data_IF_004966668652
#
_entry.id   IF_004966668652
#
_cell.length_a   1.000
_cell.length_b   1.000
_cell.length_c   1.000
_cell.angle_alpha   90.00
_cell.angle_beta   90.00
_cell.angle_gamma   90.00
#
_symmetry.space_group_name_H-M   'P 1'
#
loop_
_entity.id
_entity.type
_entity.pdbx_description
1 polymer ?
#
# COMPACT_ATOMS: atom_id res chain seq x y z
N UNK A 1 12.26 -3.84 12.83
CA UNK A 1 12.21 -4.18 11.16
C UNK A 1 11.45 -3.21 10.46
N UNK A 2 10.44 -2.80 10.65
CA UNK A 2 9.50 -2.35 10.19
C UNK A 2 9.92 -0.69 9.80
N UNK A 3 10.74 -0.46 10.99
CA UNK A 3 11.20 0.76 10.56
C UNK A 3 11.40 1.01 9.03
N UNK A 4 12.83 0.20 8.41
CA UNK A 4 13.05 0.20 7.14
C UNK A 4 12.20 0.08 5.79
N UNK A 5 11.13 -0.51 6.43
CA UNK A 5 9.94 -1.41 5.76
C UNK A 5 9.19 0.08 5.51
N UNK A 6 8.76 0.94 6.47
CA UNK A 6 8.09 2.26 6.61
C UNK A 6 8.52 3.63 5.95
N UNK A 7 10.24 3.52 6.02
CA UNK A 7 10.72 4.08 4.96
C UNK A 7 11.18 3.74 3.36
N UNK A 8 11.07 2.58 3.24
CA UNK A 8 10.94 2.20 1.73
C UNK A 8 9.45 2.64 1.19
N UNK A 9 8.30 2.40 2.14
CA UNK A 9 6.99 2.67 1.70
C UNK A 9 6.75 4.39 1.29
N UNK A 10 7.41 5.23 2.55
CA UNK A 10 7.74 6.45 2.36
C UNK A 10 8.39 6.96 1.22
N UNK A 11 9.41 6.00 0.83
CA UNK A 11 9.81 6.36 -0.16
C UNK A 11 9.26 6.34 -1.07
N UNK A 12 8.91 5.05 -1.74
CA UNK A 12 7.51 4.71 -2.92
C UNK A 12 6.63 5.68 -3.27
N UNK A 13 5.96 6.14 -1.93
CA UNK A 13 4.90 7.39 -2.52
C UNK A 13 5.48 8.40 -2.75
N UNK A 14 6.43 8.86 -1.88
CA UNK A 14 7.24 10.15 -2.70
C UNK A 14 7.32 10.07 -3.83
N UNK A 15 8.40 9.32 -4.74
CA UNK A 15 8.17 8.61 -5.86
C UNK A 15 7.11 9.21 -6.81
N UNK A 16 6.46 7.92 -6.56
CA UNK A 16 5.17 8.15 -7.51
C UNK A 16 3.90 9.38 -7.24
N UNK A 17 4.44 10.17 -5.81
CA UNK A 17 3.68 11.27 -5.66
C UNK A 17 4.31 12.56 -6.70
N UNK A 18 5.23 12.37 -6.42
CA UNK A 18 5.91 13.09 -7.55
C UNK A 18 5.84 13.04 -9.14
N UNK A 19 5.79 11.47 -9.64
CA UNK A 19 5.84 11.22 -11.27
C UNK A 19 4.53 11.20 -11.71
N UNK A 20 3.29 11.14 -10.11
CA UNK A 20 1.38 11.38 -10.53
C UNK A 20 1.88 12.82 -10.51
N UNK A 21 1.90 14.08 -9.95
CA UNK A 21 2.11 15.58 -9.59
C UNK A 21 2.48 16.15 -11.15
N UNK A 22 3.64 15.33 -11.53
CA UNK A 22 4.26 15.92 -12.40
C UNK A 22 3.71 15.50 -13.76
N UNK A 23 3.42 14.06 -13.36
CA UNK A 23 3.06 14.02 -15.32
C UNK A 23 1.45 14.18 -15.34
N UNK A 24 0.90 14.67 -14.39
CA UNK A 24 -0.36 15.64 -14.50
C UNK A 24 -0.38 17.32 -14.73
N UNK A 25 0.66 17.68 -14.87
CA UNK A 25 0.80 18.98 -13.64
C UNK A 25 -0.03 20.25 -14.48
N UNK A 26 -0.43 19.58 -15.66
CA UNK A 26 -1.32 20.55 -16.02
C UNK A 26 -2.65 20.70 -15.08
N UNK A 27 -3.41 19.85 -14.41
CA UNK A 27 -4.32 19.46 -13.33
C UNK A 27 -4.53 20.25 -11.84
N UNK A 28 -2.75 20.57 -11.96
CA UNK A 28 -2.25 21.31 -10.62
C UNK A 28 -1.98 22.68 -10.99
N UNK A 29 -2.19 23.29 -12.19
CA UNK A 29 -1.73 24.48 -12.97
C UNK A 29 -2.52 25.24 -13.22
N UNK A 30 -2.83 26.92 -13.48
CA UNK A 30 -4.03 27.72 -14.49
C UNK A 30 -4.02 26.82 -15.53
N UNK A 31 -5.28 26.45 -16.11
CA UNK A 31 -5.88 25.56 -17.13
C UNK A 31 -7.11 26.20 -17.74
N UNK A 32 -6.94 26.06 -19.15
CA UNK A 32 -8.53 26.17 -19.92
C UNK A 32 -9.13 24.93 -20.60
N UNK A 33 -8.51 23.57 -20.61
CA UNK A 33 -8.66 22.62 -20.94
C UNK A 33 -10.04 22.02 -20.84
N UNK A 34 -10.56 22.29 -19.36
CA UNK A 34 -11.78 22.50 -18.79
C UNK A 34 -12.29 23.46 -17.58
N UNK A 35 -13.45 23.54 -17.78
CA UNK A 35 -13.87 24.48 -16.84
C UNK A 35 -13.39 24.26 -15.00
N UNK A 36 -12.43 25.22 -14.37
CA UNK A 36 -12.54 24.82 -13.29
C UNK A 36 -13.44 25.50 -11.84
N UNK A 37 -13.85 24.38 -11.70
CA UNK A 37 -14.83 24.39 -10.15
C UNK A 37 -14.56 24.82 -9.07
N UNK A 38 -14.30 25.90 -8.39
CA UNK A 38 -14.14 26.47 -7.21
C UNK A 38 -14.89 25.20 -5.78
N UNK A 39 -14.46 24.89 -5.08
CA UNK A 39 -15.21 23.77 -4.11
C UNK A 39 -16.19 24.69 -3.65
N UNK A 40 -15.73 26.20 -3.32
CA UNK A 40 -16.43 27.10 -2.44
C UNK A 40 -16.66 28.36 -2.98
N UNK A 41 -17.65 29.01 -3.14
CA UNK A 41 -18.46 30.35 -4.01
C UNK A 41 -17.10 31.24 -3.45
N UNK A 42 -16.69 31.38 -2.01
CA UNK A 42 -15.34 32.25 -1.88
C UNK A 42 -14.11 32.05 -2.57
N UNK A 43 -13.71 31.14 -3.13
CA UNK A 43 -12.66 31.00 -4.23
C UNK A 43 -12.99 30.95 -5.79
N UNK A 44 -14.24 31.53 -5.66
CA UNK A 44 -14.31 31.95 -7.30
C UNK A 44 -13.35 33.17 -7.41
N UNK A 45 -13.07 34.06 -6.96
CA UNK A 45 -12.26 35.30 -7.43
C UNK A 45 -11.06 35.25 -6.88
N UNK A 46 -10.73 34.36 -6.28
CA UNK A 46 -9.31 34.10 -6.00
C UNK A 46 -8.36 34.13 -6.99
N UNK A 47 -6.72 34.25 -6.66
CA UNK A 47 -6.28 34.74 -8.00
C UNK A 47 -5.54 33.25 -8.59
N UNK A 48 -5.37 33.08 -9.93
CA UNK A 48 -4.71 32.50 -10.24
C UNK A 48 -2.78 32.24 -9.80
N UNK A 49 -2.14 32.49 -9.52
CA UNK A 49 -0.96 32.65 -8.68
C UNK A 49 -1.18 31.67 -7.25
N UNK A 50 -2.09 31.40 -6.75
CA UNK A 50 -2.50 30.84 -5.84
C UNK A 50 -2.47 28.83 -6.10
N UNK A 51 -2.61 28.79 -7.47
CA UNK A 51 -2.38 27.27 -8.33
C UNK A 51 -1.14 27.28 -8.40
N UNK A 52 0.40 27.72 -8.16
CA UNK A 52 1.52 27.79 -8.56
C UNK A 52 1.86 27.74 -7.26
N UNK A 53 1.59 28.45 -6.12
CA UNK A 53 1.61 28.08 -4.78
C UNK A 53 1.43 27.03 -4.01
N UNK A 54 0.26 26.48 -4.84
CA UNK A 54 -0.45 25.11 -3.97
C UNK A 54 0.62 24.13 -4.85
N UNK A 55 0.98 23.88 -5.97
CA UNK A 55 1.70 23.07 -6.99
C UNK A 55 2.87 23.26 -6.42
N UNK A 56 3.45 23.88 -6.45
CA UNK A 56 4.86 24.19 -5.75
C UNK A 56 4.93 23.67 -4.07
N UNK A 57 4.28 24.03 -3.47
CA UNK A 57 4.30 23.49 -1.91
C UNK A 57 4.09 21.86 -2.00
N UNK A 58 2.90 21.45 -2.69
CA UNK A 58 3.12 20.11 -2.75
C UNK A 58 4.27 19.15 -3.75
N UNK A 59 4.97 19.55 -4.44
CA UNK A 59 5.91 19.12 -5.17
C UNK A 59 7.20 19.32 -3.92
N UNK A 60 7.02 20.43 -3.07
CA UNK A 60 8.39 20.61 -1.84
C UNK A 60 7.87 19.75 -1.18
N UNK A 61 6.26 19.30 -0.58
CA UNK A 61 6.53 18.36 0.50
C UNK A 61 6.72 17.22 0.04
N UNK A 62 6.60 16.54 -1.44
CA UNK A 62 6.75 15.23 -1.71
C UNK A 62 8.73 14.93 -1.54
N UNK A 63 9.51 16.19 -2.58
CA UNK A 63 10.81 15.89 -2.33
C UNK A 63 11.64 15.91 -0.94
N UNK A 64 10.65 16.25 0.43
CA UNK A 64 11.18 16.34 1.30
C UNK A 64 10.69 14.88 2.34
N UNK A 65 9.68 14.53 1.82
CA UNK A 65 9.34 13.14 2.13
C UNK A 65 10.02 12.45 1.34
N UNK A 66 10.43 12.27 0.38
CA UNK A 66 11.07 11.54 -0.41
C UNK A 66 12.89 11.37 0.34
N UNK A 67 13.62 12.95 0.83
CA UNK A 67 14.69 13.26 0.93
C UNK A 67 15.34 12.55 2.91
N UNK A 68 13.94 12.64 3.11
CA UNK A 68 13.81 12.23 4.87
C UNK A 68 13.58 10.65 4.30
N UNK A 69 12.97 10.07 3.57
CA UNK A 69 12.64 8.43 3.78
C UNK A 69 14.42 7.52 3.01
N UNK A 70 14.81 8.87 2.55
CA UNK A 70 16.10 8.58 2.03
C UNK A 70 17.02 8.02 3.24
N UNK A 71 17.54 9.74 3.82
CA UNK A 71 18.32 9.68 5.16
C UNK A 71 17.86 8.35 6.51
N UNK A 72 16.32 8.23 6.55
CA UNK A 72 15.98 7.08 7.42
C UNK A 72 16.58 5.70 7.05
N UNK A 73 16.55 5.22 5.91
CA UNK A 73 17.17 4.06 4.92
C UNK A 73 18.89 4.49 5.25
N UNK A 74 18.98 5.63 5.11
CA UNK A 74 20.81 5.11 6.03
C UNK A 74 21.11 5.12 7.24
N UNK A 75 20.76 6.05 7.91
CA UNK A 75 20.63 6.68 9.46
C UNK A 75 19.99 5.29 10.29
N UNK A 76 20.21 4.80 10.89
CA UNK A 76 19.78 3.61 11.80
C UNK A 76 19.30 4.38 12.99
N UNK A 77 19.58 5.14 13.51
CA UNK A 77 19.91 5.72 14.63
C UNK A 77 18.97 7.10 14.82
N UNK A 78 18.99 7.54 13.45
CA UNK A 78 18.03 8.92 13.24
C UNK A 78 16.92 8.90 13.23
N UNK A 79 16.41 7.40 12.59
CA UNK A 79 15.10 7.48 12.35
C UNK A 79 14.04 7.27 13.30
N UNK A 80 14.01 7.66 14.39
CA UNK A 80 12.98 7.65 15.83
C UNK A 80 13.00 9.17 16.14
N UNK A 81 14.01 9.80 16.03
CA UNK A 81 13.96 11.62 16.27
C UNK A 81 12.77 12.52 15.08
N UNK A 82 11.97 11.80 14.32
CA UNK A 82 11.98 12.31 13.07
C UNK A 82 10.18 13.76 13.31
N UNK A 83 10.39 14.59 14.15
CA UNK A 83 9.66 15.92 13.76
C UNK A 83 9.72 16.45 12.16
N UNK A 84 10.68 16.02 11.29
CA UNK A 84 10.41 16.67 10.03
C UNK A 84 9.84 16.19 9.03
N UNK A 85 9.17 15.37 9.09
CA UNK A 85 8.14 14.14 8.08
C UNK A 85 7.10 14.50 8.71
N UNK A 86 6.89 15.33 10.13
CA UNK A 86 4.96 15.76 10.07
C UNK A 86 4.93 17.22 9.26
N UNK A 87 6.56 18.12 9.63
CA UNK A 87 5.98 19.16 8.57
C UNK A 87 5.75 19.13 6.85
N UNK A 88 7.14 18.24 6.18
CA UNK A 88 6.39 18.11 5.21
C UNK A 88 5.23 17.24 4.54
N UNK A 89 4.39 16.21 5.58
CA UNK A 89 3.11 16.00 5.38
C UNK A 89 1.61 17.12 5.77
N UNK A 90 2.08 18.03 6.69
CA UNK A 90 1.40 19.02 6.90
C UNK A 90 1.40 20.07 5.50
N UNK A 91 2.72 20.22 4.78
CA UNK A 91 2.77 20.70 3.78
C UNK A 91 1.82 20.30 3.04
N UNK A 92 2.22 19.11 2.64
CA UNK A 92 1.40 18.48 1.69
C UNK A 92 -0.42 18.34 1.79
N UNK A 93 -0.67 18.30 2.59
CA UNK A 93 -1.91 18.40 3.22
C UNK A 93 -2.14 19.89 2.98
N UNK A 94 -1.73 21.08 3.51
CA UNK A 94 -2.16 22.35 3.35
C UNK A 94 -2.31 22.95 1.69
N UNK A 95 -1.50 21.83 1.25
CA UNK A 95 -1.27 22.31 -0.27
C UNK A 95 -2.45 21.53 -0.92
N UNK A 96 -2.67 20.63 -0.85
CA UNK A 96 -3.17 20.00 -1.45
C UNK A 96 -4.93 20.39 -1.22
N UNK A 97 -5.57 20.96 0.04
CA UNK A 97 -6.76 21.97 0.37
C UNK A 97 -6.95 23.03 0.24
N UNK A 98 -5.36 23.40 -0.47
CA UNK A 98 -5.41 24.84 -1.29
C UNK A 98 -6.33 24.58 -2.33
N UNK A 99 -5.49 23.45 -3.18
CA UNK A 99 -5.40 23.26 -4.50
C UNK A 99 -6.70 22.50 -5.02
N UNK A 100 -7.69 21.71 -3.85
CA UNK A 100 -8.79 21.31 -3.88
C UNK A 100 -9.70 22.56 -4.14
N UNK A 101 -9.79 23.48 -3.09
CA UNK A 101 -10.41 24.40 -2.70
C UNK A 101 -10.62 25.14 -4.11
N UNK A 102 -9.54 25.56 -4.59
CA UNK A 102 -9.54 26.02 -6.33
C UNK A 102 -10.33 25.59 -7.52
N UNK A 103 -10.13 23.98 -7.47
CA UNK A 103 -10.63 23.50 -8.57
C UNK A 103 -10.75 22.21 -7.92
N UNK A 104 -12.60 21.73 -7.64
CA UNK A 104 -12.98 20.32 -7.83
C UNK A 104 -12.53 19.15 -7.89
N UNK A 105 -12.26 19.35 -9.14
CA UNK A 105 -11.41 18.28 -10.18
C UNK A 105 -10.23 17.85 -10.01
N UNK A 106 -9.84 18.61 -8.78
CA UNK A 106 -8.23 18.02 -8.60
C UNK A 106 -8.15 17.08 -6.96
N UNK A 107 -9.71 16.87 -6.76
CA UNK A 107 -10.27 15.85 -6.06
C UNK A 107 -10.10 14.13 -6.43
N UNK A 108 -8.59 13.73 -7.19
CA UNK A 108 -8.71 12.82 -7.63
C UNK A 108 -8.24 11.82 -6.54
N UNK A 109 -8.97 10.30 -6.92
CA UNK A 109 -8.81 9.40 -6.05
C UNK A 109 -7.65 8.93 -5.69
N UNK A 110 -6.11 9.52 -6.10
CA UNK A 110 -4.86 9.43 -5.52
C UNK A 110 -4.26 9.93 -4.62
N UNK A 111 -4.51 11.42 -5.09
CA UNK A 111 -4.34 12.38 -4.24
C UNK A 111 -4.67 12.15 -3.00
N UNK A 112 -6.40 11.96 -2.22
CA UNK A 112 -6.41 11.68 -0.92
C UNK A 112 -5.83 10.37 -0.68
N UNK A 113 -6.14 9.63 -1.54
CA UNK A 113 -5.21 8.00 -0.87
C UNK A 113 -3.82 8.53 -0.22
N UNK A 114 -3.02 9.22 -1.39
CA UNK A 114 -1.83 9.33 -0.82
C UNK A 114 -1.32 10.63 0.12
N UNK A 115 -2.64 11.51 0.64
CA UNK A 115 -2.37 12.21 2.16
C UNK A 115 -2.76 11.84 2.75
N UNK A 116 -3.38 10.44 2.82
CA UNK A 116 -3.92 9.79 4.20
C UNK A 116 -3.22 8.96 4.57
N UNK A 117 -2.19 8.07 3.24
CA UNK A 117 -1.41 7.45 3.60
C UNK A 117 0.12 8.22 3.76
N UNK A 118 0.26 9.03 3.53
CA UNK A 118 1.45 9.70 4.36
C UNK A 118 1.19 10.75 5.47
N UNK A 119 0.08 10.70 6.60
CA UNK A 119 -0.33 10.74 7.62
C UNK A 119 0.10 9.76 8.06
N UNK A 120 -0.67 8.36 8.09
CA UNK A 120 -0.47 7.10 8.71
C UNK A 120 1.19 6.54 8.32
N UNK A 121 1.49 6.85 7.11
CA UNK A 121 3.29 6.93 7.80
C UNK A 121 4.22 7.86 8.09
N UNK A 122 3.93 8.82 8.73
CA UNK A 122 4.71 9.78 9.74
C UNK A 122 4.05 9.22 11.47
N UNK A 123 3.49 8.42 11.40
CA UNK A 123 3.28 8.16 12.73
C UNK A 123 4.47 7.64 13.24
N UNK A 124 4.80 7.56 14.79
CA UNK A 124 5.77 7.61 15.64
C UNK A 124 5.89 5.94 15.72
N UNK A 125 4.82 5.23 15.14
CA UNK A 125 4.77 3.63 15.63
C UNK A 125 5.06 3.22 14.58
N UNK A 126 6.17 2.79 13.98
CA UNK A 126 6.39 1.72 12.70
C UNK A 126 5.06 0.95 12.70
N UNK A 127 4.98 -0.07 12.88
CA UNK A 127 3.83 -0.99 13.58
C UNK A 127 3.08 -0.61 13.21
N UNK A 128 2.36 0.26 13.79
CA UNK A 128 1.24 0.21 13.56
C UNK A 128 0.63 0.83 12.41
N UNK A 129 1.76 1.82 11.72
CA UNK A 129 1.82 2.48 10.78
C UNK A 129 1.57 1.31 9.08
N UNK A 130 2.01 0.55 9.76
CA UNK A 130 2.04 -0.73 8.53
C UNK A 130 0.45 -1.30 8.62
N UNK A 131 0.21 -1.51 10.17
CA UNK A 131 -1.06 -2.22 10.03
C UNK A 131 -2.32 -1.15 9.15
N UNK A 132 -2.60 0.31 9.94
CA UNK A 132 -2.92 1.06 9.40
C UNK A 132 -2.92 1.05 7.77
N UNK A 133 -1.67 1.18 6.83
CA UNK A 133 -1.67 1.15 5.60
C UNK A 133 -2.02 -0.23 5.04
N UNK A 134 -2.29 -1.61 5.63
CA UNK A 134 -2.84 -2.01 5.42
C UNK A 134 -4.76 -2.04 5.72
N UNK A 135 -4.98 -1.75 6.59
CA UNK A 135 -5.88 -1.75 7.26
C UNK A 135 -7.15 -0.86 5.77
N UNK A 136 -6.22 0.61 5.43
CA UNK A 136 -6.18 1.51 4.58
C UNK A 136 -6.51 1.19 3.00
N UNK A 137 -5.70 0.00 2.58
CA UNK A 137 -4.82 -0.65 1.11
C UNK A 137 -6.67 -1.68 1.17
N UNK A 138 -7.03 -2.27 2.45
CA UNK A 138 -7.39 -3.81 2.34
C UNK A 138 -9.03 -2.48 1.96
N UNK A 139 -9.45 -1.40 2.57
CA UNK A 139 -10.84 -0.83 2.29
C UNK A 139 -10.98 -0.03 1.29
N UNK A 140 -9.91 0.20 0.33
CA UNK A 140 -9.69 0.63 -0.91
C UNK A 140 -10.08 -0.36 -1.78
N UNK A 141 -9.56 -1.50 -1.74
CA UNK A 141 -9.99 -2.82 -2.46
C UNK A 141 -11.53 -2.92 -2.13
N UNK A 142 -11.93 -3.54 -1.34
CA UNK A 142 -13.73 -3.55 -0.58
C UNK A 142 -14.38 -2.82 -0.96
N UNK A 143 -14.31 -1.24 -0.12
CA UNK A 143 -15.06 0.01 -1.55
C UNK A 143 -14.95 -0.06 -2.98
N UNK A 144 -14.04 -0.58 -3.46
CA UNK A 144 -13.84 -0.43 -5.11
C UNK A 144 -14.87 -1.64 -5.15
N UNK A 145 -14.98 -2.50 -4.75
CA UNK A 145 -15.33 -4.00 -4.83
C UNK A 145 -17.24 -3.46 -5.04
N UNK A 146 -17.75 -3.02 -4.00
CA UNK A 146 -19.25 -2.52 -3.37
C UNK A 146 -19.51 -1.12 -4.73
N UNK A 147 -19.09 -0.45 -4.58
CA UNK A 147 -19.10 0.37 -5.16
C UNK A 147 -19.54 -0.02 -6.83
N UNK A 148 -19.37 -0.61 -7.37
CA UNK A 148 -19.36 -1.52 -8.50
C UNK A 148 -20.62 -2.54 -8.56
N UNK A 149 -20.88 -2.40 -7.58
CA UNK A 149 -22.13 -3.56 -7.36
C UNK A 149 -23.44 -2.96 -7.57
N UNK A 150 -23.58 -2.12 -8.60
CA UNK A 150 -24.37 -1.18 -8.83
C UNK A 150 -25.08 -1.55 -10.29
N UNK A 151 -26.80 -1.05 -10.43
CA UNK A 151 -26.92 -1.45 -11.97
C UNK A 151 -26.06 -0.71 -13.10
N UNK A 152 -25.98 0.74 -12.80
CA UNK A 152 -25.21 1.58 -13.89
C UNK A 152 -23.51 0.55 -14.47
N UNK A 153 -22.93 0.14 -13.17
CA UNK A 153 -21.70 -0.55 -13.37
C UNK A 153 -21.61 -1.85 -14.58
N UNK A 154 -23.05 -2.40 -13.63
CA UNK A 154 -23.42 -3.81 -14.82
C UNK A 154 -23.73 -3.43 -16.20
N UNK A 155 -23.96 -2.25 -16.62
CA UNK A 155 -24.96 -1.85 -17.67
C UNK A 155 -24.70 -1.49 -18.80
N UNK A 156 -22.61 -0.52 -18.20
CA UNK A 156 -22.05 0.36 -18.97
C UNK A 156 -20.82 0.05 -18.69
N UNK A 157 -20.47 0.78 -17.44
CA UNK A 157 -19.06 1.12 -16.95
C UNK A 157 -18.11 -0.58 -17.40
N UNK A 158 -18.79 -1.50 -16.26
CA UNK A 158 -17.72 -2.77 -16.74
C UNK A 158 -17.74 -3.37 -18.14
N UNK A 159 -19.16 -3.75 -18.40
CA UNK A 159 -18.90 -3.99 -20.10
C UNK A 159 -17.90 -3.39 -21.05
N UNK A 160 -17.88 -1.97 -20.38
CA UNK A 160 -16.49 -1.26 -21.43
C UNK A 160 -15.14 -1.20 -20.74
N UNK A 161 -14.97 -1.37 -19.37
CA UNK A 161 -13.75 -2.15 -18.89
C UNK A 161 -13.31 -3.44 -18.95
N UNK A 162 -14.37 -4.27 -18.99
CA UNK A 162 -13.66 -5.60 -19.54
C UNK A 162 -13.90 -5.72 -20.93
N UNK A 163 -14.89 -5.55 -21.74
CA UNK A 163 -14.94 -6.04 -22.86
C UNK A 163 -13.91 -5.45 -24.01
N UNK A 164 -14.23 -3.85 -24.03
CA UNK A 164 -13.50 -3.09 -24.87
C UNK A 164 -11.97 -2.69 -24.17
N UNK A 165 -12.00 -2.91 -23.12
CA UNK A 165 -10.51 -2.58 -22.46
C UNK A 165 -9.81 -4.05 -22.38
N UNK A 166 -10.54 -5.02 -21.30
CA UNK A 166 -9.46 -5.96 -21.22
C UNK A 166 -9.12 -7.39 -22.29
N UNK A 167 -10.74 -7.85 -22.77
CA UNK A 167 -10.73 -8.90 -23.75
C UNK A 167 -10.39 -8.35 -24.61
N UNK A 168 -10.57 -7.18 -25.54
CA UNK A 168 -10.24 -6.63 -27.14
C UNK A 168 -8.38 -6.52 -26.91
N UNK A 169 -8.17 -5.84 -25.64
CA UNK A 169 -6.55 -5.89 -25.38
C UNK A 169 -6.11 -6.93 -25.62
N UNK A 170 -6.59 -8.02 -25.47
CA UNK A 170 -5.86 -9.18 -25.40
C UNK A 170 -6.37 -10.16 -26.45
N UNK A 171 -6.97 -9.67 -27.40
CA UNK A 171 -7.42 -10.66 -28.15
C UNK A 171 -8.24 -12.00 -27.74
N UNK A 172 -9.41 -12.16 -26.70
CA UNK A 172 -9.75 -12.69 -26.20
C UNK A 172 -11.24 -12.62 -26.38
N UNK A 173 -11.89 -11.30 -26.84
CA UNK A 173 -13.36 -11.25 -27.12
C UNK A 173 -13.85 -12.09 -27.83
N UNK A 174 -13.81 -12.82 -28.94
CA UNK A 174 -13.70 -13.82 -30.04
C UNK A 174 -14.21 -15.03 -28.61
N UNK A 175 -13.55 -15.45 -27.71
CA UNK A 175 -13.94 -16.63 -26.95
C UNK A 175 -15.03 -16.64 -26.42
N UNK A 176 -15.90 -15.72 -26.41
CA UNK A 176 -17.40 -15.80 -25.14
C UNK A 176 -18.43 -15.12 -25.95
N UNK A 177 -19.69 -15.50 -25.86
CA UNK A 177 -20.57 -15.01 -26.45
C UNK A 177 -21.36 -13.74 -26.07
N UNK A 178 -21.68 -12.85 -26.57
CA UNK A 178 -21.78 -11.06 -25.95
C UNK A 178 -22.92 -11.35 -24.82
N UNK A 179 -24.02 -11.97 -24.38
CA UNK A 179 -24.82 -11.90 -23.40
C UNK A 179 -24.13 -12.40 -22.27
N UNK A 180 -22.64 -13.63 -22.44
CA UNK A 180 -22.14 -14.12 -21.55
C UNK A 180 -20.84 -13.24 -20.83
N UNK A 181 -20.46 -12.13 -21.85
CA UNK A 181 -19.31 -11.41 -21.69
C UNK A 181 -19.99 -10.48 -20.54
N UNK A 182 -21.42 -10.08 -20.32
CA UNK A 182 -21.68 -9.08 -20.02
C UNK A 182 -21.92 -9.51 -18.59
N UNK A 183 -21.93 -10.81 -18.12
CA UNK A 183 -22.20 -11.46 -16.97
C UNK A 183 -20.66 -11.54 -16.38
N UNK A 184 -19.63 -11.60 -17.31
CA UNK A 184 -17.96 -11.84 -16.72
C UNK A 184 -17.83 -10.58 -16.42
N UNK A 185 -18.38 -9.15 -16.55
CA UNK A 185 -17.92 -8.26 -15.49
C UNK A 185 -18.41 -8.47 -14.10
N UNK A 186 -19.03 -9.40 -13.68
CA UNK A 186 -18.80 -9.26 -12.06
C UNK A 186 -18.42 -9.66 -11.50
N UNK A 187 -17.03 -10.34 -12.42
CA UNK A 187 -15.51 -10.70 -11.80
C UNK A 187 -14.66 -9.72 -11.62
N UNK A 188 -14.96 -8.37 -12.13
CA UNK A 188 -14.06 -6.84 -11.58
C UNK A 188 -14.63 -7.30 -10.31
N UNK A 189 -15.99 -6.52 -9.77
CA UNK A 189 -16.13 -5.88 -8.49
C UNK A 189 -16.01 -8.00 -7.38
N UNK A 190 -15.60 -8.55 -8.22
CA UNK A 190 -15.79 -9.78 -7.07
C UNK A 190 -14.50 -10.55 -6.51
N UNK A 191 -13.66 -9.99 -7.66
CA UNK A 191 -12.20 -10.29 -7.60
C UNK A 191 -11.76 -9.36 -6.87
N UNK A 192 -11.70 -7.80 -6.71
CA UNK A 192 -11.55 -7.65 -5.66
C UNK A 192 -12.08 -6.86 -4.77
N UNK A 193 -13.49 -7.50 -4.02
CA UNK A 193 -13.83 -8.23 -3.18
C UNK A 193 -12.77 -8.98 -2.03
N UNK A 194 -12.78 -10.49 -2.87
CA UNK A 194 -11.52 -11.36 -2.43
C UNK A 194 -10.29 -11.26 -2.07
N UNK A 195 -9.38 -10.17 -3.08
CA UNK A 195 -8.78 -9.14 -2.62
C UNK A 195 -8.49 -8.71 -1.25
N UNK A 196 -9.64 -7.71 -1.06
CA UNK A 196 -9.78 -6.70 -0.10
C UNK A 196 -9.70 -7.64 1.35
N UNK A 197 -11.01 -8.96 1.23
CA UNK A 197 -10.37 -9.79 2.34
C UNK A 197 -9.38 -10.43 2.15
N UNK A 198 -8.60 -10.60 1.87
CA UNK A 198 -7.38 -11.48 1.86
C UNK A 198 -6.18 -10.85 1.80
N UNK A 199 -6.14 -9.08 1.65
CA UNK A 199 -5.25 -8.46 2.07
C UNK A 199 -5.55 -8.16 4.03
N UNK A 200 -6.95 -8.27 4.47
CA UNK A 200 -7.11 -8.02 5.80
C UNK A 200 -7.05 -9.22 6.48
N UNK A 201 -6.95 -10.59 6.14
CA UNK A 201 -6.91 -11.85 6.84
C UNK A 201 -5.50 -12.10 6.63
N UNK A 202 -4.70 -12.68 7.79
CA UNK A 202 -3.20 -13.23 7.47
C UNK A 202 -3.54 -14.20 6.95
N UNK A 203 -3.88 -15.16 7.06
CA UNK A 203 -4.08 -16.59 6.41
C UNK A 203 -4.17 -16.77 4.54
N UNK A 204 -4.53 -15.71 4.25
CA UNK A 204 -4.54 -15.17 2.87
C UNK A 204 -3.79 -14.46 2.46
N UNK A 205 -2.43 -13.35 2.64
CA UNK A 205 -2.07 -12.64 2.30
C UNK A 205 -1.23 -13.27 1.25
N UNK A 206 -0.82 -14.16 1.08
CA UNK A 206 0.78 -14.76 0.05
C UNK A 206 -0.57 -14.40 -1.34
N UNK A 207 -1.88 -15.09 -1.33
CA UNK A 207 -2.98 -15.35 -1.96
C UNK A 207 -3.20 -13.55 -2.33
N UNK A 208 -3.36 -13.06 -1.90
CA UNK A 208 -4.06 -11.28 -1.58
C UNK A 208 -3.00 -10.64 -2.04
N UNK A 209 -1.93 -10.97 -1.81
CA UNK A 209 -0.73 -10.49 -2.73
C UNK A 209 -0.49 -10.68 -4.31
N UNK A 210 -0.46 -12.30 -4.90
CA UNK A 210 -0.33 -12.65 -6.00
C UNK A 210 -2.03 -12.17 -6.60
N UNK A 211 -2.74 -12.26 -5.96
CA UNK A 211 -3.77 -11.82 -6.95
C UNK A 211 -3.83 -10.17 -6.69
N UNK A 212 -3.85 -9.54 -6.26
CA UNK A 212 -3.56 -7.98 -6.12
C UNK A 212 -2.44 -7.90 -7.53
N UNK A 213 -1.75 -8.34 -7.43
CA UNK A 213 -0.35 -8.15 -8.59
C UNK A 213 -0.99 -8.38 -9.81
N UNK A 214 -1.53 -9.50 -9.99
CA UNK A 214 -2.24 -10.41 -11.63
C UNK A 214 -3.44 -9.00 -11.42
N UNK A 215 -3.87 -8.34 -10.56
CA UNK A 215 -5.05 -7.73 -10.80
C UNK A 215 -4.34 -6.23 -11.30
N UNK A 216 -3.47 -5.68 -11.01
CA UNK A 216 -2.57 -4.25 -11.46
C UNK A 216 -2.01 -4.45 -12.30
N UNK A 217 -1.65 -5.79 -13.19
CA UNK A 217 -1.23 -5.83 -14.22
C UNK A 217 -2.07 -5.85 -15.33
N UNK A 218 -3.49 -6.27 -15.04
CA UNK A 218 -4.17 -6.78 -15.73
C UNK A 218 -4.80 -5.67 -15.87
N UNK A 219 -5.31 -4.71 -14.73
CA UNK A 219 -5.80 -3.00 -15.35
C UNK A 219 -4.85 -2.10 -15.80
N UNK A 220 -3.60 -2.54 -15.63
CA UNK A 220 -2.55 -1.26 -16.89
C UNK A 220 -2.58 -2.38 -18.25
N UNK A 221 -2.69 -3.43 -18.34
CA UNK A 221 -3.34 -4.23 -20.06
C UNK A 221 -4.35 -2.76 -20.36
N UNK A 222 -5.18 -3.74 -19.57
CA UNK A 222 -6.61 -2.99 -19.99
C UNK A 222 -6.81 -1.06 -19.89
N UNK A 223 -6.12 -0.62 -19.30
CA UNK A 223 -5.56 1.17 -19.46
C UNK A 223 -4.59 1.59 -20.05
N UNK A 224 -3.90 0.61 -21.06
CA UNK A 224 -2.77 1.40 -21.34
C UNK A 224 -3.21 1.31 -23.18
N UNK A 225 -2.13 2.06 -23.93
CA UNK A 225 -2.68 2.33 -24.90
C UNK A 225 -3.28 1.04 -25.59
N UNK A 226 -3.03 0.04 -25.36
CA UNK A 226 -3.70 -1.58 -26.20
C UNK A 226 -4.85 -1.87 -25.78
N UNK A 227 -5.43 -1.04 -24.63
CA UNK A 227 -6.75 -1.35 -24.27
C UNK A 227 -7.63 0.19 -24.72
N UNK A 228 -7.66 0.88 -23.40
CA UNK A 228 -8.59 1.82 -23.71
C UNK A 228 -8.05 3.08 -23.88
N UNK A 229 -6.72 3.20 -23.91
CA UNK A 229 -5.82 4.06 -23.71
C UNK A 229 -6.41 5.53 -23.29
N UNK A 230 -5.94 5.16 -21.55
CA UNK A 230 -6.92 5.96 -20.64
C UNK A 230 -5.68 6.72 -19.88
N UNK A 231 -6.24 7.75 -18.62
CA UNK A 231 -5.62 9.00 -18.21
C UNK A 231 -4.14 8.20 -17.65
N UNK A 232 -2.73 9.02 -17.87
CA UNK A 232 -2.20 8.89 -17.11
C UNK A 232 -1.97 8.51 -15.67
N UNK A 233 -2.78 9.48 -15.21
CA UNK A 233 -2.57 9.17 -13.68
C UNK A 233 -3.88 7.81 -13.22
N UNK A 234 -4.33 6.94 -14.10
CA UNK A 234 -5.47 5.77 -13.64
C UNK A 234 -3.39 4.90 -13.85
N UNK A 235 -2.81 4.64 -14.84
CA UNK A 235 -2.05 3.78 -14.98
C UNK A 235 -0.66 3.74 -13.67
N UNK A 236 -0.31 5.03 -13.52
CA UNK A 236 0.99 5.27 -12.92
C UNK A 236 -0.04 5.28 -11.11
N UNK A 237 -1.05 5.23 -10.56
CA UNK A 237 -1.92 4.84 -9.67
C UNK A 237 -1.74 3.07 -9.38
N UNK A 238 -1.51 2.52 -10.51
CA UNK A 238 -1.52 1.25 -10.77
C UNK A 238 -0.30 0.31 -10.46
N UNK A 239 0.69 0.98 -10.93
CA UNK A 239 2.28 0.99 -10.97
C UNK A 239 1.97 1.44 -9.10
N UNK A 240 1.77 2.49 -8.85
CA UNK A 240 2.01 2.52 -7.38
C UNK A 240 1.39 1.28 -6.67
N UNK A 241 0.37 1.07 -6.99
CA UNK A 241 0.05 -0.39 -5.72
C UNK A 241 0.73 -1.32 -6.05
N UNK A 242 1.10 -2.13 -7.28
CA UNK A 242 1.86 -3.14 -8.02
C UNK A 242 3.47 -2.65 -6.58
N UNK A 243 4.05 -1.58 -6.43
CA UNK A 243 4.90 -1.57 -5.30
C UNK A 243 4.43 -1.15 -4.21
N UNK A 244 3.68 -0.72 -3.99
CA UNK A 244 2.96 -1.09 -2.46
C UNK A 244 2.53 -2.46 -1.81
N UNK A 245 1.62 -2.87 -2.46
CA UNK A 245 1.79 -4.36 -2.06
C UNK A 245 2.41 -4.86 -2.21
N UNK A 246 3.47 -5.04 -2.59
CA UNK A 246 4.98 -5.78 -3.18
C UNK A 246 5.53 -5.66 -1.78
N UNK A 247 5.79 -4.49 -1.20
CA UNK A 247 6.51 -3.88 -0.06
C UNK A 247 5.73 -4.33 0.68
N UNK A 248 4.66 -3.90 1.03
CA UNK A 248 4.04 -4.61 1.88
C UNK A 248 3.54 -5.87 2.54
N UNK A 249 2.95 -6.56 1.78
CA UNK A 249 2.97 -8.07 1.94
C UNK A 249 4.11 -8.93 1.79
N UNK A 250 4.38 -8.79 1.10
CA UNK A 250 5.62 -9.93 1.11
C UNK A 250 6.57 -9.80 2.21
N UNK A 251 6.95 -8.78 2.88
CA UNK A 251 7.02 -8.51 3.98
C UNK A 251 6.82 -8.92 5.41
N UNK A 252 5.28 -8.55 5.31
CA UNK A 252 4.41 -9.41 6.45
C UNK A 252 4.49 -11.05 6.38
N UNK A 253 4.60 -11.75 5.22
CA UNK A 253 4.33 -13.21 4.92
C UNK A 253 6.31 -13.36 5.54
N UNK A 254 7.44 -12.57 5.10
CA UNK A 254 8.67 -12.97 5.63
C UNK A 254 8.31 -13.07 6.99
N UNK A 255 8.20 -12.07 7.81
CA UNK A 255 7.68 -12.02 8.95
C UNK A 255 7.19 -13.09 10.03
N UNK A 256 6.04 -14.03 9.17
CA UNK A 256 4.98 -15.05 9.85
C UNK A 256 5.99 -16.31 9.38
N UNK A 257 6.93 -16.48 8.17
CA UNK A 257 7.50 -17.74 8.48
C UNK A 257 9.14 -17.73 8.74
N UNK A 258 9.44 -16.66 9.97
CA UNK A 258 9.96 -17.04 10.58
C UNK A 258 10.09 -17.84 11.98
N UNK A 259 8.43 -17.94 12.65
CA UNK A 259 8.25 -18.70 13.05
C UNK A 259 8.25 -20.67 13.33
N UNK A 260 9.52 -21.32 13.48
CA UNK A 260 9.77 -21.93 13.24
C UNK A 260 9.41 -22.65 14.75
N UNK A 261 8.56 -23.88 14.52
CA UNK A 261 7.96 -24.33 16.05
C UNK A 261 9.04 -24.52 16.70
N UNK A 262 9.30 -23.86 18.21
CA UNK A 262 10.30 -24.12 19.13
C UNK A 262 10.37 -26.09 19.23
N UNK A 263 11.26 -26.64 18.76
CA UNK A 263 11.49 -27.98 18.81
C UNK A 263 11.79 -27.90 20.54
N UNK A 264 10.15 -28.23 21.13
CA UNK A 264 10.73 -28.68 22.64
C UNK A 264 11.68 -29.64 22.66
N UNK A 265 13.01 -29.65 23.85
CA UNK A 265 13.79 -30.59 23.86
C UNK A 265 13.09 -31.77 24.52
N UNK A 266 12.56 -33.08 23.96
CA UNK A 266 12.46 -34.06 24.27
C UNK A 266 12.85 -34.06 26.02
N UNK A 267 11.90 -34.06 26.68
CA UNK A 267 11.85 -34.45 28.44
C UNK A 267 12.38 -35.62 28.86
N UNK A 268 13.14 -36.27 27.70
CA UNK A 268 14.03 -37.67 28.04
C UNK A 268 15.11 -37.72 28.55
N UNK A 269 15.89 -36.93 28.51
CA UNK A 269 17.71 -36.58 29.09
C UNK A 269 17.37 -36.40 30.52
N UNK A 270 16.59 -36.10 31.05
CA UNK A 270 16.02 -35.71 32.57
C UNK A 270 16.48 -36.76 33.25
N UNK A 271 15.52 -38.40 32.68
CA UNK A 271 15.91 -39.50 33.64
C UNK A 271 16.90 -40.04 33.96
N UNK A 272 18.00 -39.88 32.84
CA UNK A 272 18.55 -40.40 33.23
C UNK A 272 20.24 -40.18 33.77
N UNK A 273 20.25 -38.77 34.37
CA UNK A 273 21.05 -38.15 35.26
C UNK A 273 20.55 -38.41 36.88
N UNK A 274 19.56 -38.69 36.71
CA UNK A 274 19.02 -38.77 38.08
C UNK A 274 18.84 -40.09 38.57
N UNK A 275 19.02 -40.97 38.00
CA UNK A 275 19.44 -42.27 38.76
C UNK A 275 20.69 -42.87 38.83
N UNK A 276 21.73 -42.11 38.43
CA UNK A 276 23.49 -41.47 38.34
C UNK A 276 23.79 -41.21 39.78
N UNK A 277 23.19 -40.20 39.93
CA UNK A 277 23.18 -39.34 41.46
C UNK A 277 22.84 -40.25 42.52
N UNK A 278 22.09 -41.02 42.38
CA UNK A 278 21.68 -42.14 43.59
C UNK A 278 22.64 -43.28 43.76
N UNK A 279 23.21 -43.99 42.49
CA UNK A 279 24.08 -44.95 42.61
C UNK A 279 25.54 -44.07 43.18
N UNK A 280 25.77 -43.14 42.99
CA UNK A 280 27.15 -42.64 43.76
C UNK A 280 27.24 -42.14 45.03
N UNK A 281 26.06 -41.93 46.00
CA UNK A 281 25.62 -41.56 46.99
C UNK A 281 25.66 -43.03 48.40
N UNK A 282 25.88 -44.52 47.43
CA UNK A 282 25.90 -45.12 48.19
C UNK A 282 26.85 -45.88 48.99
N UNK A 283 28.39 -44.97 48.58
CA UNK A 283 29.74 -46.04 48.77
C UNK A 283 30.58 -44.35 49.96
N UNK A 284 30.26 -45.13 51.06
CA UNK A 284 30.39 -45.05 52.47
C UNK A 284 32.15 -45.14 52.22
N UNK A 285 33.17 -44.18 52.74
CA UNK A 285 34.36 -44.05 52.83
C UNK A 285 34.84 -45.03 54.48
N UNK A 286 35.01 -46.15 54.64
CA UNK A 286 35.94 -46.34 55.21
C UNK A 286 37.23 -46.69 55.32
N UNK A 287 38.31 -45.82 55.60
CA UNK A 287 39.61 -45.84 55.86
C UNK A 287 40.09 -44.44 55.94
N UNK A 288 40.88 -43.68 57.26
CA UNK A 288 42.31 -43.38 57.13
C UNK A 288 42.33 -43.13 58.52
N UNK A 289 42.81 -43.73 59.63
CA UNK A 289 43.23 -43.78 60.75
C UNK A 289 44.23 -44.49 60.35
N UNK A 290 45.84 -43.47 59.96
CA UNK A 290 47.12 -43.75 60.58
C UNK A 290 48.02 -42.87 60.19
N UNK A 291 48.52 -42.56 61.05
CA UNK A 291 50.38 -42.23 60.76
C UNK A 291 50.55 -40.50 60.90
N UNK A 292 50.78 -39.78 61.90
CA UNK A 292 52.39 -38.85 62.72
C UNK A 292 52.13 -37.80 62.48
#
# INVERSE_FOLDING_TARGET
MEVRLTNLLRLWLAICGLTLTLSTWKLWTPQDVFPQVPLFAFAIDWPLWLDWVGFAGIVIAYLALFTFAVIGLKNKGMAEKFLPSFSACLLLLVSTLLMVTLDQNRLQVWVYHFGIASVLLTLPTADRSLVLIRWLTASIYFWSAISKLDKAFMESMGPYIFNEGLLKATGLIHLFPGGFQNWLTLLLPGYELLIGIAVFTKRFQRLGLIASLVMHVLLLITFSPWGLNHSRGVLLWNVYFLGQNSLLLYYVLKASGGHQPAVTPNQEDTATTANQQEADASRSPEESSNAK
#
